data_IF_982220926216
#
_entry.id   IF_982220926216
#
_cell.length_a   1.000
_cell.length_b   1.000
_cell.length_c   1.000
_cell.angle_alpha   90.00
_cell.angle_beta   90.00
_cell.angle_gamma   90.00
#
_symmetry.space_group_name_H-M   'P 1'
#
loop_
_entity.id
_entity.type
_entity.pdbx_description
1 polymer ?
#
# COMPACT_ATOMS: atom_id res chain seq x y z
N UNK A 1 17.51 78.10 7.60
CA UNK A 1 16.78 76.76 7.66
C UNK A 1 15.26 76.66 8.79
N UNK A 2 14.16 76.73 7.90
CA UNK A 2 12.97 76.90 8.45
C UNK A 2 12.52 78.06 9.03
N UNK A 3 11.55 79.13 8.64
CA UNK A 3 10.61 78.74 7.81
C UNK A 3 9.31 78.37 8.52
N UNK A 4 9.09 79.48 9.32
CA UNK A 4 7.01 80.29 9.20
C UNK A 4 6.10 79.93 8.52
N UNK A 5 5.30 80.93 9.29
CA UNK A 5 3.91 80.89 9.20
C UNK A 5 2.72 80.12 9.04
N UNK A 6 1.32 80.30 9.78
CA UNK A 6 0.49 81.10 10.21
C UNK A 6 -0.81 80.49 9.98
N UNK A 7 -1.59 81.14 11.15
CA UNK A 7 -2.79 81.51 10.84
C UNK A 7 -3.97 80.19 9.80
N UNK A 8 -5.11 79.67 11.27
CA UNK A 8 -6.23 80.16 10.99
C UNK A 8 -7.29 80.62 9.94
N UNK A 9 -8.16 79.43 10.06
CA UNK A 9 -9.81 80.21 10.10
C UNK A 9 -10.96 79.18 9.64
N UNK A 10 -12.06 79.26 10.07
CA UNK A 10 -13.21 78.85 10.05
C UNK A 10 -13.98 78.65 9.03
N UNK A 11 -15.06 77.50 8.56
CA UNK A 11 -16.39 77.85 8.33
C UNK A 11 -16.30 76.77 7.73
N UNK A 12 -17.53 75.79 7.26
CA UNK A 12 -18.94 76.28 7.66
C UNK A 12 -19.80 74.50 6.57
N UNK A 13 -20.93 74.87 7.23
CA UNK A 13 -21.98 73.66 6.77
C UNK A 13 -22.21 73.17 5.26
N UNK A 14 -22.61 72.14 4.98
CA UNK A 14 -22.81 72.09 3.55
C UNK A 14 -23.23 70.37 3.50
N UNK A 15 -24.50 70.36 3.38
CA UNK A 15 -25.37 68.94 3.23
C UNK A 15 -24.75 68.09 2.06
N UNK A 16 -24.83 66.82 2.38
CA UNK A 16 -24.71 65.99 0.97
C UNK A 16 -24.90 64.70 2.04
N UNK A 17 -26.14 64.16 1.96
CA UNK A 17 -27.14 62.82 1.91
C UNK A 17 -26.40 61.48 2.37
N UNK A 18 -27.14 61.66 4.08
CA UNK A 18 -26.90 60.70 4.69
C UNK A 18 -28.27 59.82 4.48
N UNK A 19 -28.42 58.79 3.28
CA UNK A 19 -29.62 58.16 2.85
C UNK A 19 -28.81 56.71 1.70
N UNK A 20 -27.82 56.45 1.87
CA UNK A 20 -27.50 55.06 1.82
C UNK A 20 -28.83 54.08 2.23
N UNK A 21 -29.21 53.37 1.44
CA UNK A 21 -30.47 52.58 1.60
C UNK A 21 -30.28 51.73 2.30
N UNK A 22 -30.48 51.03 3.77
CA UNK A 22 -30.54 49.60 4.37
C UNK A 22 -30.56 48.72 3.54
N UNK A 23 -31.27 48.26 2.74
CA UNK A 23 -32.00 47.79 1.92
C UNK A 23 -30.89 47.26 0.86
N UNK A 24 -29.58 47.96 0.70
CA UNK A 24 -28.42 47.73 -0.48
C UNK A 24 -27.34 47.12 0.53
N UNK A 25 -27.44 47.66 1.50
CA UNK A 25 -26.48 46.47 2.16
C UNK A 25 -26.76 45.59 2.78
N UNK A 26 -28.14 45.60 2.80
CA UNK A 26 -28.49 43.79 3.05
C UNK A 26 -28.73 43.18 2.33
N UNK A 27 -28.78 43.70 1.35
CA UNK A 27 -28.59 43.17 -0.46
C UNK A 27 -27.29 42.57 -0.33
N UNK A 28 -26.20 43.36 0.01
CA UNK A 28 -24.53 43.06 -0.38
C UNK A 28 -24.48 41.98 0.68
N UNK A 29 -24.85 41.97 1.99
CA UNK A 29 -24.55 41.12 2.94
C UNK A 29 -25.17 39.78 2.92
N UNK A 30 -26.25 39.67 1.98
CA UNK A 30 -26.92 38.74 1.82
C UNK A 30 -26.53 37.97 0.67
N UNK A 31 -25.67 38.71 -0.67
CA UNK A 31 -24.93 38.09 -1.30
C UNK A 31 -23.94 37.45 -0.89
N UNK A 32 -22.59 38.12 -0.31
CA UNK A 32 -21.31 38.17 0.72
C UNK A 32 -21.68 36.71 1.49
N UNK A 33 -22.72 36.72 1.73
CA UNK A 33 -22.83 35.39 2.98
C UNK A 33 -23.07 34.12 1.97
N UNK A 34 -24.33 34.09 0.45
CA UNK A 34 -24.11 33.06 -0.30
C UNK A 34 -22.71 32.66 -0.72
N UNK A 35 -22.23 33.66 -1.12
CA UNK A 35 -21.16 33.80 -1.83
C UNK A 35 -19.88 32.85 -1.01
N UNK A 36 -20.22 33.30 0.10
CA UNK A 36 -19.21 32.51 1.30
C UNK A 36 -19.50 31.02 1.46
N UNK A 37 -20.82 30.39 1.50
CA UNK A 37 -21.18 29.15 1.59
C UNK A 37 -21.62 28.27 -0.08
N UNK A 38 -21.14 29.21 -0.95
CA UNK A 38 -20.55 28.38 -1.89
C UNK A 38 -19.52 27.95 -2.29
N UNK A 39 -18.50 29.02 -1.81
CA UNK A 39 -17.30 28.65 -1.82
C UNK A 39 -16.46 27.65 -1.23
N UNK A 40 -17.26 27.64 0.22
CA UNK A 40 -17.29 26.43 1.42
C UNK A 40 -17.86 24.97 1.40
N UNK A 41 -18.42 25.09 0.23
CA UNK A 41 -18.94 23.89 -0.06
C UNK A 41 -18.54 23.51 -1.49
N UNK A 42 -17.85 24.18 -2.30
CA UNK A 42 -16.27 24.07 -3.59
C UNK A 42 -15.55 23.62 -2.39
N UNK A 43 -14.82 23.98 -1.57
CA UNK A 43 -13.91 23.18 -0.75
C UNK A 43 -14.30 22.25 -0.56
N UNK A 44 -15.34 21.61 0.32
CA UNK A 44 -16.00 20.49 1.41
C UNK A 44 -15.86 19.49 0.03
N UNK A 45 -16.64 19.83 -1.43
CA UNK A 45 -16.21 19.04 -2.35
C UNK A 45 -15.02 18.64 -2.81
N UNK A 46 -14.27 19.57 -3.19
CA UNK A 46 -12.75 19.55 -3.83
C UNK A 46 -12.04 18.82 -2.73
N UNK A 47 -11.97 19.13 -1.16
CA UNK A 47 -11.71 18.01 -0.48
C UNK A 47 -11.97 16.85 -0.45
N UNK A 48 -13.20 16.69 -0.49
CA UNK A 48 -13.95 14.86 -0.49
C UNK A 48 -13.51 14.48 -1.91
N UNK A 49 -13.49 15.34 -3.05
CA UNK A 49 -13.09 14.34 -4.51
C UNK A 49 -11.42 14.11 -4.05
N UNK A 50 -10.55 14.85 -3.53
CA UNK A 50 -9.27 14.97 -3.53
C UNK A 50 -8.99 13.50 -2.39
N UNK A 51 -9.34 13.19 -1.25
CA UNK A 51 -9.13 12.11 -0.31
C UNK A 51 -9.82 10.97 -0.78
N UNK A 52 -11.17 10.65 -1.39
CA UNK A 52 -11.11 9.45 -2.54
C UNK A 52 -10.61 9.14 -3.50
N UNK A 53 -10.01 10.37 -4.40
CA UNK A 53 -8.74 9.95 -5.53
C UNK A 53 -8.01 9.40 -4.76
N UNK A 54 -7.14 10.05 -3.52
CA UNK A 54 -6.02 9.28 -2.77
C UNK A 54 -5.89 7.55 -2.36
N UNK A 55 -7.03 7.77 -1.15
CA UNK A 55 -7.89 6.59 -1.43
C UNK A 55 -7.71 5.48 -2.06
N UNK A 56 -8.62 5.91 -3.43
CA UNK A 56 -8.24 4.66 -4.46
C UNK A 56 -6.91 4.70 -5.32
N UNK A 57 -6.01 5.24 -5.11
CA UNK A 57 -4.54 4.96 -5.44
C UNK A 57 -4.26 4.17 -4.78
N UNK A 58 -3.94 4.38 -3.35
CA UNK A 58 -3.90 3.90 -2.05
C UNK A 58 -4.39 2.00 -2.29
N UNK A 59 -5.22 1.83 -2.41
CA UNK A 59 -6.32 0.33 -2.70
C UNK A 59 -5.33 -0.26 -4.04
N UNK A 60 -5.34 1.08 -5.00
CA UNK A 60 -4.78 0.17 -6.41
C UNK A 60 -2.90 -0.03 -6.53
N UNK A 61 -2.49 0.68 -5.75
CA UNK A 61 -1.06 0.35 -5.28
C UNK A 61 -0.83 -1.02 -4.64
N UNK A 62 -1.56 -0.77 -3.32
CA UNK A 62 -1.67 -1.97 -3.05
C UNK A 62 -2.13 -3.67 -3.91
N UNK A 63 -3.02 -3.18 -4.49
CA UNK A 63 -3.72 -4.69 -5.17
C UNK A 63 -2.19 -4.67 -6.13
N UNK A 64 -2.13 -4.05 -6.79
CA UNK A 64 -0.72 -4.36 -7.66
C UNK A 64 0.44 -4.71 -7.26
N UNK A 65 0.34 -4.44 -6.09
CA UNK A 65 2.14 -5.09 -4.99
C UNK A 65 1.82 -6.64 -5.21
N UNK A 66 0.49 -6.82 -4.63
CA UNK A 66 0.26 -8.34 -4.75
C UNK A 66 -0.08 -9.17 -6.42
N UNK A 67 -0.56 -8.13 -7.36
CA UNK A 67 -0.55 -8.98 -8.56
C UNK A 67 0.72 -8.71 -8.94
N UNK A 68 1.78 -7.65 -8.65
CA UNK A 68 3.22 -8.21 -9.43
C UNK A 68 3.75 -9.39 -8.29
N UNK A 69 3.77 -9.61 -6.80
CA UNK A 69 4.26 -10.39 -6.40
C UNK A 69 3.64 -11.78 -6.53
N UNK A 70 2.06 -12.04 -6.86
CA UNK A 70 1.70 -13.03 -7.93
C UNK A 70 2.71 -13.49 -9.05
N UNK A 71 2.60 -12.43 -9.95
CA UNK A 71 3.35 -12.53 -11.43
C UNK A 71 4.84 -12.89 -11.37
N UNK A 72 5.50 -12.21 -10.34
CA UNK A 72 7.08 -12.87 -10.20
C UNK A 72 7.06 -14.06 -9.25
N UNK A 73 6.45 -14.93 -8.41
CA UNK A 73 6.48 -15.61 -7.45
C UNK A 73 6.43 -16.91 -9.30
N UNK A 74 4.92 -16.30 -9.43
CA UNK A 74 4.97 -17.60 -10.57
C UNK A 74 5.24 -17.87 -11.72
N UNK A 75 6.21 -16.36 -12.49
CA UNK A 75 7.20 -17.02 -13.14
C UNK A 75 8.61 -17.51 -12.74
N UNK A 76 8.86 -16.64 -11.39
CA UNK A 76 10.45 -17.24 -10.62
C UNK A 76 10.31 -18.63 -10.36
N UNK A 77 9.46 -18.96 -9.69
CA UNK A 77 9.90 -20.84 -9.08
C UNK A 77 9.61 -21.79 -10.64
N UNK A 78 9.11 -21.41 -11.71
CA UNK A 78 9.30 -22.22 -12.29
C UNK A 78 10.28 -22.04 -13.38
N UNK A 79 10.95 -20.61 -13.42
CA UNK A 79 12.18 -20.63 -13.89
C UNK A 79 13.25 -21.15 -13.11
N UNK A 80 13.53 -21.31 -11.85
CA UNK A 80 14.16 -21.88 -10.64
C UNK A 80 13.99 -23.90 -10.53
N UNK A 81 12.98 -23.65 -10.80
CA UNK A 81 12.79 -24.76 -11.09
C UNK A 81 13.66 -25.80 -12.63
N UNK A 82 13.43 -24.99 -13.68
CA UNK A 82 13.75 -25.20 -14.66
C UNK A 82 15.69 -25.48 -14.93
N UNK A 83 15.75 -23.92 -14.24
CA UNK A 83 17.52 -24.40 -14.21
C UNK A 83 17.84 -25.57 -12.92
N UNK A 84 17.19 -25.96 -12.19
CA UNK A 84 17.49 -27.30 -10.99
C UNK A 84 17.23 -28.44 -11.58
N UNK A 85 16.03 -28.62 -12.55
CA UNK A 85 15.42 -30.41 -13.00
C UNK A 85 14.71 -30.45 -14.11
N UNK A 86 15.11 -29.47 -14.93
CA UNK A 86 14.74 -29.05 -16.52
C UNK A 86 13.16 -29.58 -17.11
N UNK A 87 12.41 -29.55 -15.94
CA UNK A 87 10.52 -29.90 -16.05
C UNK A 87 9.81 -29.25 -14.84
N UNK A 88 9.30 -28.72 -15.03
CA UNK A 88 8.23 -27.56 -14.64
C UNK A 88 6.41 -28.14 -14.85
N UNK A 89 5.42 -28.37 -13.75
CA UNK A 89 3.97 -28.41 -13.67
C UNK A 89 3.44 -26.79 -13.83
N UNK A 90 2.47 -26.47 -14.22
CA UNK A 90 1.46 -25.58 -14.26
C UNK A 90 1.14 -25.06 -12.88
N UNK A 91 0.99 -25.95 -12.34
CA UNK A 91 0.48 -26.16 -10.29
C UNK A 91 1.87 -25.53 -10.39
N UNK A 92 3.14 -25.63 -10.45
CA UNK A 92 4.21 -25.05 -9.05
C UNK A 92 4.40 -23.65 -9.60
N UNK A 93 3.75 -22.93 -10.99
CA UNK A 93 3.85 -21.61 -10.95
C UNK A 93 2.70 -21.07 -10.14
N UNK A 94 1.39 -21.72 -10.11
CA UNK A 94 0.30 -21.59 -9.12
C UNK A 94 0.90 -21.07 -7.35
N UNK A 95 2.01 -22.27 -7.14
CA UNK A 95 2.32 -22.78 -5.72
C UNK A 95 3.40 -21.29 -5.77
N UNK A 96 4.78 -21.11 -6.63
CA UNK A 96 5.04 -19.86 -6.25
C UNK A 96 4.50 -18.52 -6.15
N UNK A 97 3.38 -18.56 -6.55
CA UNK A 97 3.08 -16.86 -6.94
C UNK A 97 2.14 -17.08 -5.62
N UNK A 98 1.36 -17.72 -5.37
CA UNK A 98 0.84 -17.89 -3.86
C UNK A 98 1.80 -17.98 -2.68
N UNK A 99 2.53 -18.39 -2.84
CA UNK A 99 4.14 -18.53 -1.71
C UNK A 99 4.22 -16.87 -1.51
N UNK A 100 5.05 -16.22 -2.75
CA UNK A 100 5.17 -15.29 -2.42
C UNK A 100 3.89 -14.05 -2.07
N UNK A 101 3.20 -14.07 -2.53
CA UNK A 101 1.73 -13.29 -2.00
C UNK A 101 1.59 -13.76 -0.51
N UNK A 102 2.16 -15.23 -0.09
CA UNK A 102 2.13 -14.96 1.52
C UNK A 102 3.05 -14.00 2.25
N UNK A 103 4.18 -14.46 1.74
CA UNK A 103 5.55 -13.96 2.26
C UNK A 103 5.35 -12.08 2.19
N UNK A 104 4.71 -11.93 1.17
CA UNK A 104 4.34 -10.07 1.09
C UNK A 104 2.95 -10.11 2.52
N UNK A 105 2.63 -10.77 2.55
CA UNK A 105 1.35 -10.90 3.85
C UNK A 105 1.54 -10.70 4.86
N UNK A 106 2.73 -11.48 5.16
CA UNK A 106 3.31 -11.68 6.52
C UNK A 106 4.00 -10.37 6.49
N UNK A 107 4.96 -10.08 5.83
CA UNK A 107 5.99 -9.03 5.74
C UNK A 107 5.18 -7.78 6.25
N UNK A 108 3.83 -7.54 5.65
CA UNK A 108 2.41 -6.12 5.95
C UNK A 108 1.90 -6.31 7.81
N UNK A 109 2.05 -7.75 7.96
CA UNK A 109 0.98 -8.22 9.12
C UNK A 109 2.07 -7.67 10.29
N UNK A 110 3.48 -8.47 9.93
CA UNK A 110 4.28 -8.60 10.94
C UNK A 110 5.41 -7.25 11.46
N UNK A 111 4.93 -5.96 10.10
CA UNK A 111 6.09 -5.24 9.96
C UNK A 111 6.27 -4.16 11.70
N UNK A 112 6.69 -4.40 12.36
CA UNK A 112 7.18 -3.40 13.69
C UNK A 112 6.77 -4.57 15.21
N UNK A 113 6.44 -5.59 14.89
CA UNK A 113 6.04 -6.43 15.84
C UNK A 113 6.81 -7.44 16.14
N UNK A 114 7.35 -8.23 14.90
CA UNK A 114 8.16 -9.15 14.72
C UNK A 114 10.18 -9.21 14.41
N UNK A 115 10.44 -9.62 14.90
CA UNK A 115 12.04 -9.62 14.40
C UNK A 115 12.37 -10.61 12.77
N UNK A 116 12.91 -9.94 12.06
CA UNK A 116 13.21 -10.27 10.88
C UNK A 116 13.09 -11.92 10.53
N UNK A 117 13.96 -12.50 12.13
CA UNK A 117 14.22 -13.90 11.23
C UNK A 117 12.99 -14.57 12.24
N UNK A 118 12.23 -13.90 12.98
CA UNK A 118 10.75 -14.51 13.29
C UNK A 118 9.91 -14.76 12.20
N UNK A 119 9.56 -13.23 11.53
CA UNK A 119 9.28 -13.07 10.27
C UNK A 119 9.48 -14.53 9.02
N UNK A 120 10.68 -14.60 8.66
CA UNK A 120 11.32 -15.48 7.90
C UNK A 120 10.97 -17.15 8.15
N UNK A 121 11.01 -17.56 9.70
CA UNK A 121 10.67 -18.67 10.55
C UNK A 121 9.04 -18.47 9.89
N UNK A 122 8.18 -17.94 10.24
CA UNK A 122 6.70 -17.95 10.19
C UNK A 122 6.44 -17.99 8.05
N UNK A 123 7.05 -17.96 7.42
CA UNK A 123 6.76 -17.83 6.11
C UNK A 123 7.47 -19.25 6.28
N UNK A 124 8.47 -19.82 6.21
CA UNK A 124 8.96 -21.15 5.98
C UNK A 124 8.16 -22.11 6.12
N UNK A 125 7.35 -21.82 7.34
CA UNK A 125 5.89 -22.99 7.74
C UNK A 125 5.02 -22.90 6.58
N UNK A 126 4.56 -21.91 6.39
CA UNK A 126 3.54 -21.91 6.07
C UNK A 126 3.92 -22.26 3.99
N UNK A 127 5.06 -22.08 3.45
CA UNK A 127 5.25 -22.35 2.17
C UNK A 127 5.54 -24.13 2.68
N UNK A 128 5.96 -24.32 3.80
CA UNK A 128 6.08 -25.81 3.92
C UNK A 128 4.75 -26.74 3.48
N UNK A 129 3.82 -25.92 4.55
CA UNK A 129 2.56 -26.79 4.57
C UNK A 129 1.77 -26.08 3.33
N UNK A 130 1.90 -25.17 2.31
CA UNK A 130 1.62 -25.49 1.19
C UNK A 130 1.93 -26.50 0.29
N UNK A 131 3.16 -26.35 0.32
CA UNK A 131 3.89 -27.64 -0.24
C UNK A 131 3.51 -28.51 0.43
N UNK A 132 3.23 -29.25 1.47
CA UNK A 132 2.49 -30.42 1.65
C UNK A 132 1.24 -31.05 1.12
N UNK A 133 0.41 -29.92 0.85
CA UNK A 133 -0.74 -29.85 1.10
C UNK A 133 -0.67 -30.18 -0.85
N UNK A 134 -0.12 -29.10 -1.75
CA UNK A 134 -0.36 -29.46 -2.90
C UNK A 134 0.86 -30.65 -3.25
N UNK A 135 1.73 -31.18 -2.72
CA UNK A 135 2.20 -32.62 -2.87
C UNK A 135 1.21 -33.82 -2.33
N UNK A 136 0.16 -33.22 -1.54
CA UNK A 136 -0.81 -34.49 -1.16
C UNK A 136 -1.67 -34.69 -1.81
N UNK A 137 -2.15 -33.31 -2.39
CA UNK A 137 -3.06 -33.38 -4.11
C UNK A 137 -2.35 -33.71 -5.42
N UNK A 138 -1.21 -33.52 -5.67
CA UNK A 138 -0.77 -33.85 -7.02
C UNK A 138 -0.17 -35.51 -7.03
N UNK A 139 0.20 -35.50 -5.82
CA UNK A 139 1.22 -36.98 -5.29
C UNK A 139 0.35 -38.05 -5.04
N UNK A 140 -0.41 -37.86 -3.75
CA UNK A 140 -0.98 -39.06 -3.33
C UNK A 140 -2.72 -39.02 -4.20
N UNK A 141 -3.01 -38.22 -4.46
CA UNK A 141 -4.52 -38.14 -5.01
C UNK A 141 -4.24 -38.11 -6.46
N UNK A 142 -3.21 -37.24 -7.27
CA UNK A 142 -3.53 -37.85 -8.85
C UNK A 142 -2.04 -38.33 -9.37
N UNK A 143 -1.42 -38.75 -8.42
CA UNK A 143 -0.56 -39.80 -9.03
C UNK A 143 0.48 -39.49 -9.77
N UNK A 144 0.73 -37.95 -9.54
CA UNK A 144 2.07 -37.31 -10.54
C UNK A 144 3.55 -37.76 -10.42
N UNK A 145 3.92 -37.89 -8.97
CA UNK A 145 5.10 -38.15 -8.53
C UNK A 145 6.22 -36.53 -8.69
N UNK A 146 5.38 -35.11 -8.61
CA UNK A 146 5.56 -34.04 -8.39
C UNK A 146 6.00 -33.55 -7.10
N UNK A 147 7.66 -33.29 -7.22
CA UNK A 147 8.43 -33.21 -5.44
C UNK A 147 8.20 -34.71 -4.66
N UNK A 148 8.80 -35.77 -4.95
CA UNK A 148 9.14 -36.50 -4.44
C UNK A 148 10.17 -36.58 -4.16
N UNK A 149 10.06 -36.48 -2.33
CA UNK A 149 11.41 -36.36 -1.73
C UNK A 149 11.69 -37.90 -0.54
N UNK A 150 11.21 -38.88 -1.46
CA UNK A 150 10.95 -39.52 -0.24
C UNK A 150 12.57 -40.12 0.32
N UNK A 151 13.46 -40.08 -0.61
CA UNK A 151 14.68 -40.26 -0.27
C UNK A 151 15.56 -39.23 0.33
N UNK A 152 15.16 -37.91 0.71
CA UNK A 152 15.47 -37.06 1.28
C UNK A 152 15.50 -37.27 3.02
N UNK A 153 16.29 -37.10 3.79
CA UNK A 153 16.12 -37.08 5.24
C UNK A 153 15.42 -35.77 5.68
N UNK A 154 14.48 -36.55 6.89
CA UNK A 154 13.93 -35.70 7.71
C UNK A 154 12.01 -35.29 6.89
N UNK A 155 11.78 -36.36 5.61
CA UNK A 155 10.87 -36.27 5.26
C UNK A 155 9.49 -36.13 5.51
N UNK A 156 8.46 -35.19 5.45
CA UNK A 156 7.18 -35.58 5.94
C UNK A 156 6.45 -36.40 4.73
N UNK A 157 6.24 -37.97 5.13
CA UNK A 157 5.17 -38.56 3.83
C UNK A 157 5.87 -38.31 2.31
N UNK A 158 7.24 -37.94 1.97
CA UNK A 158 7.76 -37.80 0.88
C UNK A 158 7.52 -36.61 0.34
N UNK A 159 6.63 -35.75 0.86
CA UNK A 159 6.19 -34.35 -0.07
C UNK A 159 6.86 -32.58 0.77
N UNK A 160 7.39 -32.97 1.70
CA UNK A 160 7.72 -32.27 2.34
C UNK A 160 9.56 -32.60 3.07
N UNK A 161 10.02 -32.19 3.03
CA UNK A 161 11.46 -32.04 4.10
C UNK A 161 12.16 -30.92 4.55
N UNK A 162 12.68 -31.11 5.73
CA UNK A 162 13.83 -30.13 6.54
C UNK A 162 14.49 -29.53 5.49
N UNK A 163 15.19 -30.17 4.54
CA UNK A 163 15.91 -29.47 4.32
C UNK A 163 15.41 -28.40 3.12
N UNK A 164 14.44 -28.17 2.53
CA UNK A 164 13.41 -27.29 1.90
C UNK A 164 12.51 -26.47 2.73
N UNK A 165 12.68 -26.25 3.90
CA UNK A 165 11.92 -25.80 4.98
C UNK A 165 13.49 -24.63 5.21
N UNK A 166 14.23 -25.40 5.21
CA UNK A 166 15.65 -23.88 5.41
C UNK A 166 16.07 -23.57 4.13
N UNK A 167 15.52 -23.80 3.01
CA UNK A 167 15.81 -23.12 2.03
C UNK A 167 14.44 -22.27 1.58
N UNK A 168 13.13 -22.05 2.11
CA UNK A 168 12.55 -21.10 2.17
C UNK A 168 13.27 -20.28 3.64
N UNK A 169 13.20 -21.15 4.49
CA UNK A 169 13.76 -20.14 5.68
C UNK A 169 14.59 -18.90 5.14
N UNK A 170 15.69 -19.72 4.39
CA UNK A 170 16.80 -18.38 3.60
C UNK A 170 16.71 -17.69 2.84
N UNK A 171 15.31 -18.25 1.91
CA UNK A 171 15.09 -16.99 0.60
C UNK A 171 13.74 -16.50 1.32
N UNK A 172 12.88 -16.70 2.41
CA UNK A 172 12.34 -15.58 3.37
C UNK A 172 12.84 -14.43 3.91
N UNK A 173 14.01 -14.32 3.85
CA UNK A 173 14.72 -13.43 4.79
C UNK A 173 14.91 -12.27 3.45
N UNK A 174 16.41 -12.56 2.62
CA UNK A 174 15.96 -11.28 1.65
C UNK A 174 14.89 -11.04 0.90
N UNK A 175 14.02 -11.83 0.57
CA UNK A 175 12.42 -11.30 0.40
C UNK A 175 11.92 -10.70 1.25
N UNK A 176 11.86 -10.75 2.53
CA UNK A 176 10.78 -9.76 4.01
C UNK A 176 11.97 -8.44 3.77
N UNK A 177 13.29 -8.68 3.82
CA UNK A 177 14.03 -7.59 3.33
C UNK A 177 13.87 -6.46 2.45
N UNK A 178 13.35 -7.29 1.40
CA UNK A 178 13.10 -6.57 0.13
C UNK A 178 11.67 -5.49 0.01
N UNK A 179 11.06 -6.35 0.69
CA UNK A 179 9.31 -6.02 0.64
C UNK A 179 9.18 -5.07 2.02
N UNK A 180 10.11 -4.92 2.63
CA UNK A 180 10.25 -3.71 3.32
C UNK A 180 10.95 -2.53 3.29
N UNK A 181 11.57 -2.72 2.31
CA UNK A 181 12.74 -1.81 1.45
C UNK A 181 11.68 -1.02 0.65
N UNK A 182 10.60 -1.61 -0.23
CA UNK A 182 9.62 -1.30 -0.72
C UNK A 182 8.76 -0.86 -0.34
N UNK A 183 8.05 -1.12 1.54
CA UNK A 183 6.84 -1.04 2.17
C UNK A 183 6.80 0.64 2.66
N UNK A 184 8.47 0.49 3.32
CA UNK A 184 9.02 1.46 4.08
C UNK A 184 8.83 2.68 3.35
N UNK A 185 8.53 3.07 2.07
CA UNK A 185 8.08 4.00 1.06
C UNK A 185 7.23 5.22 1.68
N UNK A 186 5.69 3.94 2.20
CA UNK A 186 4.85 4.41 2.11
C UNK A 186 4.72 5.95 3.69
N UNK A 187 5.31 5.16 4.63
CA UNK A 187 4.87 5.82 6.12
C UNK A 187 5.70 7.50 5.55
N UNK A 188 7.06 7.50 4.96
CA UNK A 188 7.84 8.95 4.45
C UNK A 188 6.88 9.95 3.49
N UNK A 189 5.88 9.33 3.17
CA UNK A 189 4.98 9.87 2.79
C UNK A 189 3.81 10.90 2.93
N UNK A 190 3.15 10.11 4.21
CA UNK A 190 2.23 10.65 4.89
C UNK A 190 2.41 11.43 6.06
N UNK A 191 3.78 11.81 6.57
CA UNK A 191 4.32 12.60 7.28
C UNK A 191 5.11 13.76 7.22
N UNK A 192 4.91 14.47 5.85
CA UNK A 192 5.10 15.20 4.91
C UNK A 192 4.50 15.97 4.10
#
# INVERSE_FOLDING_TARGET
MVGENKICECRGEGAETKNEPVIERRAAQGTDKDIGKTVERRIESESASLSRGRRRAEYLCHRLRYLLALLIGAAGYPLAELCWRGRTHWSMALLGGMCLCGILYVSECTEGVLDLFSRALLCSIIISEAEFIFGVMFNLIAGLGIWDYTEKPLNLLGQVCAEYSLLWLSLSLPAISLFDRCGASKERREKK
#
